data_IF_124993747223
#
_entry.id   IF_124993747223
#
_cell.length_a   1.000
_cell.length_b   1.000
_cell.length_c   1.000
_cell.angle_alpha   90.00
_cell.angle_beta   90.00
_cell.angle_gamma   90.00
#
_symmetry.space_group_name_H-M   'P 1'
#
loop_
_entity.id
_entity.type
_entity.pdbx_description
1 polymer ?
#
# COMPACT_ATOMS: atom_id res chain seq x y z
N UNK A 1 24.58 -10.79 7.56
CA UNK A 1 23.25 -9.35 7.95
C UNK A 1 23.69 -8.57 7.20
N UNK A 2 22.35 -8.44 6.14
CA UNK A 2 22.97 -7.55 4.97
C UNK A 2 22.45 -5.35 6.10
N UNK A 3 23.74 -4.86 4.97
CA UNK A 3 23.14 -3.21 5.49
C UNK A 3 21.74 -3.27 5.02
N UNK A 4 21.86 -2.14 5.74
CA UNK A 4 19.98 -1.14 5.84
C UNK A 4 20.80 -0.37 4.70
N UNK A 5 20.63 -0.69 3.04
CA UNK A 5 21.25 0.45 2.58
C UNK A 5 19.60 -0.11 1.35
N UNK A 6 19.51 2.17 1.16
CA UNK A 6 18.19 1.47 0.07
C UNK A 6 18.61 1.90 -1.15
N UNK A 7 19.72 1.96 -1.48
CA UNK A 7 20.13 1.41 -3.13
C UNK A 7 20.23 0.47 -3.82
N UNK A 8 20.33 -0.75 -2.80
CA UNK A 8 20.34 -2.03 -3.12
C UNK A 8 19.00 -2.92 -2.71
N UNK A 9 18.60 -3.98 -3.64
CA UNK A 9 17.54 -4.90 -3.54
C UNK A 9 17.53 -5.88 -2.34
N UNK A 10 18.82 -6.39 -1.74
CA UNK A 10 18.62 -6.97 -0.34
C UNK A 10 19.02 -5.67 0.63
N UNK A 11 19.60 -4.81 0.57
CA UNK A 11 19.07 -3.58 1.81
C UNK A 11 17.97 -3.58 1.41
N UNK A 12 17.00 -3.11 0.54
CA UNK A 12 15.15 -2.70 0.63
C UNK A 12 14.78 -3.71 1.47
N UNK A 13 15.14 -5.17 1.23
CA UNK A 13 14.29 -5.89 1.74
C UNK A 13 15.09 -6.62 3.39
N UNK A 14 16.37 -5.89 3.84
CA UNK A 14 16.85 -6.09 5.12
C UNK A 14 15.76 -4.49 5.80
N UNK A 15 15.38 -3.32 4.94
CA UNK A 15 14.82 -2.54 5.87
C UNK A 15 13.49 -2.74 5.96
N UNK A 16 12.95 -3.97 4.88
CA UNK A 16 11.29 -3.94 5.15
C UNK A 16 11.71 -4.56 6.59
N UNK A 17 12.44 -6.19 6.70
CA UNK A 17 12.30 -6.66 8.03
C UNK A 17 12.62 -6.19 8.94
N UNK A 18 13.56 -5.13 8.94
CA UNK A 18 14.02 -3.92 10.13
C UNK A 18 12.20 -3.08 10.48
N UNK A 19 11.60 -2.49 9.32
CA UNK A 19 10.38 -1.95 10.14
C UNK A 19 9.18 -2.85 10.89
N UNK A 20 9.25 -4.47 9.88
CA UNK A 20 8.29 -5.30 10.33
C UNK A 20 8.27 -5.53 11.44
N UNK A 21 9.77 -5.58 12.14
CA UNK A 21 10.27 -6.09 13.41
C UNK A 21 9.85 -5.24 14.09
N UNK A 22 9.25 -4.06 13.78
CA UNK A 22 9.15 -3.13 15.23
C UNK A 22 7.24 -2.68 15.27
N UNK A 23 6.33 -3.50 14.33
CA UNK A 23 5.26 -3.73 14.28
C UNK A 23 4.68 -4.75 15.41
N UNK A 24 4.06 -4.63 16.22
CA UNK A 24 3.14 -5.73 17.20
C UNK A 24 2.39 -6.46 16.73
N UNK A 25 2.48 -7.65 15.97
CA UNK A 25 1.72 -8.33 15.72
C UNK A 25 1.73 -8.36 14.18
N UNK A 26 2.44 -7.73 13.23
CA UNK A 26 3.01 -7.48 11.72
C UNK A 26 2.34 -9.02 11.04
N UNK A 27 1.70 -8.71 10.01
CA UNK A 27 1.49 -9.76 8.96
C UNK A 27 1.37 -9.11 7.88
N UNK A 28 2.39 -9.41 6.75
CA UNK A 28 2.45 -8.72 5.30
C UNK A 28 1.14 -9.27 4.77
N UNK A 29 0.30 -8.20 4.19
CA UNK A 29 -0.91 -8.38 3.43
C UNK A 29 -0.85 -9.32 2.07
N UNK A 30 -1.62 -9.78 1.92
CA UNK A 30 -1.77 -10.30 0.74
C UNK A 30 -2.22 -9.59 -0.50
N UNK A 31 -2.84 -8.61 0.26
CA UNK A 31 -2.60 -7.62 -1.10
C UNK A 31 -3.20 -6.29 -0.75
N UNK A 32 -2.42 -4.98 -1.28
CA UNK A 32 -2.64 -3.89 -0.65
C UNK A 32 -2.72 -2.83 -1.87
N UNK A 33 -3.56 -1.59 -1.63
CA UNK A 33 -3.79 -0.58 -1.99
C UNK A 33 -3.85 0.76 -1.45
N UNK A 34 -3.43 2.01 -2.27
CA UNK A 34 -4.10 3.73 -1.30
C UNK A 34 -5.26 3.63 -2.39
N UNK A 35 -6.27 3.79 -1.73
CA UNK A 35 -7.60 4.09 -3.01
C UNK A 35 -8.26 5.78 -2.58
N UNK A 36 -8.61 6.49 -3.83
CA UNK A 36 -9.15 7.80 -3.66
C UNK A 36 -10.29 7.82 -4.23
N UNK A 37 -10.97 8.27 -3.39
CA UNK A 37 -12.64 8.64 -3.07
C UNK A 37 -13.04 8.97 -4.90
N UNK A 38 -14.38 8.67 -5.30
CA UNK A 38 -14.42 9.09 -6.71
C UNK A 38 -14.87 10.77 -6.83
N UNK A 39 -14.15 11.33 -8.05
CA UNK A 39 -14.05 12.50 -8.06
C UNK A 39 -16.01 12.57 -8.84
N UNK A 40 -17.11 12.67 -8.33
CA UNK A 40 -18.47 13.03 -8.78
C UNK A 40 -19.21 12.40 -9.71
N UNK A 41 -18.07 12.02 -10.79
CA UNK A 41 -18.69 11.32 -11.74
C UNK A 41 -18.81 9.86 -12.23
N UNK A 42 -17.03 9.49 -11.55
CA UNK A 42 -17.20 7.57 -11.41
C UNK A 42 -18.01 7.37 -9.96
N UNK A 43 -18.57 6.17 -9.42
CA UNK A 43 -19.00 6.04 -8.51
C UNK A 43 -17.94 4.76 -8.02
N UNK A 44 -17.27 4.88 -8.47
CA UNK A 44 -15.53 3.63 -8.16
C UNK A 44 -14.72 4.48 -7.62
N UNK A 45 -14.07 3.68 -6.66
CA UNK A 45 -12.95 4.11 -5.77
C UNK A 45 -11.77 3.70 -7.15
N UNK A 46 -10.99 5.19 -7.00
CA UNK A 46 -9.88 4.69 -8.18
C UNK A 46 -8.63 4.38 -7.64
N UNK A 47 -7.68 3.36 -7.94
CA UNK A 47 -6.51 2.79 -7.02
C UNK A 47 -5.72 2.87 -8.65
N UNK A 48 -4.71 3.56 -7.86
CA UNK A 48 -3.44 4.01 -8.69
C UNK A 48 -2.41 3.09 -9.06
N UNK A 49 -2.17 2.26 -8.00
CA UNK A 49 -1.51 0.86 -8.25
C UNK A 49 -2.12 -0.09 -7.31
N UNK A 50 -2.23 -1.15 -7.26
CA UNK A 50 -3.04 -2.08 -6.81
C UNK A 50 -1.72 -3.44 -6.50
N UNK A 51 -1.36 -3.95 -5.36
CA UNK A 51 -0.17 -4.63 -4.91
C UNK A 51 -1.20 -6.08 -5.21
N UNK A 52 -1.25 -7.48 -5.86
CA UNK A 52 -1.62 -8.52 -5.97
C UNK A 52 -0.96 -9.59 -5.03
N UNK A 53 -1.92 -9.90 -4.65
CA UNK A 53 -1.54 -11.62 -4.51
C UNK A 53 -0.14 -12.47 -4.91
N UNK A 54 1.33 -12.51 -4.65
CA UNK A 54 2.08 -13.17 -4.55
C UNK A 54 3.21 -12.25 -5.21
N UNK A 55 3.28 -10.78 -5.11
CA UNK A 55 3.37 -9.55 -5.59
C UNK A 55 4.62 -9.95 -4.77
N UNK A 56 6.07 -8.51 -4.88
CA UNK A 56 7.33 -8.56 -4.15
C UNK A 56 7.37 -7.48 -3.52
N UNK A 57 6.38 -6.67 -2.88
CA UNK A 57 6.41 -4.98 -3.36
C UNK A 57 5.89 -4.97 -1.08
N UNK A 58 7.01 -5.34 -0.88
CA UNK A 58 6.66 -5.78 0.77
C UNK A 58 7.00 -4.79 1.28
N UNK A 59 7.91 -3.99 1.11
CA UNK A 59 8.61 -2.31 1.59
C UNK A 59 7.22 -1.11 2.09
N UNK A 60 6.88 -1.11 0.62
CA UNK A 60 5.85 -0.17 0.98
C UNK A 60 4.75 -0.82 2.03
N UNK A 61 4.25 -2.10 1.72
CA UNK A 61 3.23 -2.16 3.03
C UNK A 61 3.51 -1.89 4.26
N UNK A 62 4.90 -2.48 4.27
CA UNK A 62 5.19 -2.37 6.16
C UNK A 62 5.65 -0.90 6.35
N UNK A 63 5.94 0.01 5.36
CA UNK A 63 6.21 1.76 5.41
C UNK A 63 4.58 2.31 5.76
N UNK A 64 3.62 1.95 4.91
CA UNK A 64 2.39 2.64 5.05
C UNK A 64 1.89 1.88 6.55
N UNK A 65 1.44 0.81 6.96
CA UNK A 65 1.50 0.28 7.91
C UNK A 65 2.18 0.37 8.77
N UNK A 66 3.54 1.46 9.24
CA UNK A 66 3.79 1.98 10.05
C UNK A 66 3.55 3.03 10.50
N UNK A 67 3.26 4.11 9.58
CA UNK A 67 2.58 5.37 9.67
C UNK A 67 1.35 5.70 9.68
N UNK A 68 0.46 4.05 9.50
CA UNK A 68 -0.99 4.06 10.13
C UNK A 68 -1.11 3.71 10.98
N UNK A 69 0.11 3.03 11.83
CA UNK A 69 0.19 2.08 13.10
C UNK A 69 -0.74 1.03 13.07
N UNK A 70 -1.01 0.60 12.15
CA UNK A 70 -1.49 -0.66 11.50
C UNK A 70 -0.54 -2.06 11.30
N UNK A 71 -1.11 -2.99 12.08
CA UNK A 71 -0.95 -4.74 11.78
C UNK A 71 -0.54 -5.50 10.72
N UNK A 72 -0.94 -4.77 9.80
CA UNK A 72 -1.48 -5.90 8.34
C UNK A 72 -2.47 -6.46 8.05
N UNK A 73 -3.99 -6.79 9.49
CA UNK A 73 -4.79 -7.30 9.13
C UNK A 73 -5.69 -6.94 8.02
N UNK A 74 -6.36 -7.48 7.77
CA UNK A 74 -7.59 -7.39 6.85
C UNK A 74 -8.49 -5.83 7.29
N UNK A 75 -8.23 -4.78 6.47
CA UNK A 75 -8.95 -3.32 7.32
C UNK A 75 -8.95 -2.52 5.91
N UNK A 76 -10.02 -1.49 5.88
CA UNK A 76 -9.76 -0.30 5.09
C UNK A 76 -9.17 0.81 6.20
N UNK A 77 -8.61 1.78 6.42
CA UNK A 77 -8.27 2.54 6.98
C UNK A 77 -8.18 4.09 6.69
N UNK A 78 -8.96 5.38 6.74
CA UNK A 78 -8.89 6.18 6.29
C UNK A 78 -7.55 7.01 6.55
N UNK A 79 -6.83 7.75 5.04
CA UNK A 79 -5.33 8.15 5.22
C UNK A 79 -5.49 9.60 4.89
N UNK A 80 -5.04 10.83 6.06
CA UNK A 80 -4.83 11.76 6.03
C UNK A 80 -3.86 12.20 4.74
N UNK A 81 -4.01 13.82 4.27
CA UNK A 81 -2.75 14.26 3.32
C UNK A 81 -1.70 13.60 4.19
N UNK A 82 -1.36 14.05 5.63
CA UNK A 82 -0.27 14.29 6.48
C UNK A 82 0.16 12.56 6.49
N UNK A 83 -0.42 12.07 6.53
CA UNK A 83 -0.05 10.62 6.85
C UNK A 83 0.65 9.84 5.11
N UNK A 84 -0.33 10.00 4.12
CA UNK A 84 -0.14 9.60 2.95
C UNK A 84 1.30 10.44 2.44
N UNK A 85 1.70 11.61 3.02
CA UNK A 85 2.54 12.42 2.47
C UNK A 85 4.36 11.64 3.50
N UNK A 86 3.51 11.42 4.67
CA UNK A 86 5.31 11.16 5.99
C UNK A 86 4.84 9.83 4.88
N UNK A 87 4.34 9.04 4.63
CA UNK A 87 4.66 7.87 4.19
C UNK A 87 5.61 7.62 2.83
N UNK A 88 5.06 8.42 2.15
CA UNK A 88 5.86 8.82 0.83
C UNK A 88 7.01 9.43 1.07
N UNK A 89 7.11 10.23 2.02
CA UNK A 89 8.56 11.07 2.43
C UNK A 89 9.53 9.56 3.04
N UNK A 90 8.87 8.37 4.27
CA UNK A 90 9.75 7.49 4.78
C UNK A 90 9.79 6.39 3.35
N UNK A 91 9.43 6.26 1.73
CA UNK A 91 9.60 5.48 0.79
C UNK A 91 10.30 6.22 0.09
N UNK A 92 10.27 7.32 -0.33
CA UNK A 92 11.33 7.88 -1.33
C UNK A 92 12.53 7.40 -1.47
N UNK A 93 13.71 7.24 -0.25
CA UNK A 93 14.96 7.13 -0.05
C UNK A 93 15.12 5.86 -1.32
N UNK A 94 13.57 4.79 -1.41
CA UNK A 94 14.12 3.33 -2.26
C UNK A 94 14.10 3.20 -3.42
N UNK A 95 13.97 5.27 -4.14
CA UNK A 95 14.17 5.19 -5.67
C UNK A 95 15.60 5.42 -5.79
N UNK A 96 16.52 5.35 -5.24
CA UNK A 96 18.12 4.86 -5.31
C UNK A 96 18.40 3.56 -5.46
N UNK A 97 17.65 2.65 -5.38
CA UNK A 97 17.80 1.31 -5.24
C UNK A 97 16.89 1.40 -7.33
N UNK A 98 17.80 1.33 -8.50
CA UNK A 98 17.03 1.38 -9.90
C UNK A 98 16.92 0.23 -10.31
N UNK A 99 17.37 -0.89 -10.03
CA UNK A 99 16.85 -2.56 -10.24
C UNK A 99 15.65 -2.62 -10.11
N UNK A 100 14.58 -2.15 -9.17
CA UNK A 100 13.64 -2.36 -9.45
C UNK A 100 12.80 -0.94 -9.64
N UNK A 101 11.32 -1.68 -10.16
CA UNK A 101 10.53 0.10 -10.20
C UNK A 101 9.62 0.07 -9.06
N UNK A 102 9.37 1.31 -8.47
CA UNK A 102 8.63 1.96 -7.69
C UNK A 102 7.40 2.47 -7.74
N UNK A 103 6.36 1.20 -7.95
CA UNK A 103 4.78 1.14 -8.66
C UNK A 103 4.24 2.19 -7.06
N UNK A 104 4.41 1.78 -6.41
CA UNK A 104 3.30 3.03 -5.00
C UNK A 104 3.96 4.40 -4.98
N UNK A 105 4.96 4.30 -5.14
CA UNK A 105 5.58 5.44 -4.70
C UNK A 105 4.95 6.49 -5.82
N UNK A 106 5.16 6.11 -6.94
CA UNK A 106 4.86 6.90 -8.24
C UNK A 106 3.18 6.93 -8.07
N UNK A 107 2.32 5.98 -7.97
CA UNK A 107 0.71 6.08 -7.66
C UNK A 107 0.45 6.72 -5.93
N UNK A 108 1.35 7.07 -5.18
CA UNK A 108 0.82 7.72 -4.16
C UNK A 108 1.05 8.98 -4.45
N UNK A 109 2.52 9.73 -4.78
CA UNK A 109 2.38 10.87 -5.33
C UNK A 109 1.28 11.73 -6.08
N UNK A 110 0.85 11.16 -7.21
CA UNK A 110 -0.56 11.23 -7.78
C UNK A 110 -1.54 11.03 -6.53
N UNK A 111 -2.11 10.04 -6.08
CA UNK A 111 -3.16 10.15 -5.24
C UNK A 111 -3.16 11.41 -3.87
N UNK A 112 -1.73 11.77 -3.61
CA UNK A 112 -1.64 13.10 -3.02
C UNK A 112 -1.95 14.19 -3.75
N UNK A 113 -1.22 14.40 -4.95
CA UNK A 113 -1.65 15.44 -5.69
C UNK A 113 -3.04 15.93 -6.09
N UNK A 114 -3.76 14.75 -6.01
CA UNK A 114 -5.05 14.87 -6.10
C UNK A 114 -5.74 15.16 -5.28
N UNK A 115 -5.62 14.68 -3.79
CA UNK A 115 -6.44 15.10 -2.74
C UNK A 115 -5.81 16.00 -2.10
N UNK A 116 -4.86 17.05 -2.62
CA UNK A 116 -4.53 17.79 -2.06
C UNK A 116 -5.49 19.09 -2.94
N UNK A 117 -5.71 18.87 -3.97
CA UNK A 117 -6.52 19.80 -5.50
C UNK A 117 -7.63 19.43 -5.28
N UNK A 118 -8.22 19.13 -4.49
CA UNK A 118 -9.85 18.81 -4.19
C UNK A 118 -10.07 17.94 -2.93
N UNK A 119 -10.19 18.94 -1.67
CA UNK A 119 -10.28 18.44 -0.28
C UNK A 119 -11.73 17.91 0.15
N UNK A 120 -12.44 17.57 -1.13
CA UNK A 120 -13.93 16.60 -0.94
C UNK A 120 -13.48 15.18 -1.24
N UNK A 121 -12.16 14.74 -1.80
CA UNK A 121 -11.74 13.64 -1.99
C UNK A 121 -10.99 12.96 -0.76
N UNK A 122 -11.53 11.93 -0.44
CA UNK A 122 -10.95 11.21 0.79
C UNK A 122 -9.92 10.02 0.11
N UNK A 123 -8.88 9.78 1.24
CA UNK A 123 -8.04 8.50 0.80
C UNK A 123 -8.02 7.35 2.19
N UNK A 124 -8.19 6.05 0.84
CA UNK A 124 -8.03 5.26 2.12
C UNK A 124 -6.70 4.58 1.70
N UNK A 125 -6.50 3.41 2.82
CA UNK A 125 -5.67 2.29 2.53
C UNK A 125 -6.21 1.34 2.65
N UNK A 126 -6.26 0.19 1.70
CA UNK A 126 -7.01 -1.30 1.83
C UNK A 126 -5.85 -2.42 1.89
N UNK A 127 -6.30 -2.74 3.30
CA UNK A 127 -5.02 -4.28 3.24
C UNK A 127 -5.98 -5.44 3.76
N UNK A 128 -5.39 -6.41 3.09
CA UNK A 128 -5.67 -7.96 2.97
C UNK A 128 -5.20 -8.65 3.55
N UNK A 129 -5.45 -9.15 4.65
CA UNK A 129 -4.12 -10.12 4.80
C UNK A 129 -4.43 -11.79 4.30
N UNK A 130 -6.12 -11.97 4.46
CA UNK A 130 -6.43 -13.27 3.69
C UNK A 130 -7.20 -12.75 2.96
N UNK A 131 -7.54 -13.77 1.50
CA UNK A 131 -8.48 -13.54 0.35
C UNK A 131 -9.87 -14.03 1.43
N UNK A 132 -9.98 -15.05 2.53
CA UNK A 132 -10.95 -15.97 2.80
C UNK A 132 -11.42 -14.68 3.80
N UNK A 133 -10.73 -13.29 4.22
CA UNK A 133 -11.37 -12.68 5.06
C UNK A 133 -12.58 -11.32 4.71
N UNK A 134 -13.33 -11.48 5.51
CA UNK A 134 -14.30 -10.26 5.20
C UNK A 134 -14.34 -9.53 4.45
N UNK A 135 -15.04 -8.41 3.20
CA UNK A 135 -14.46 -7.41 2.62
C UNK A 135 -14.76 -6.23 3.93
N UNK A 136 -13.99 -5.95 4.15
CA UNK A 136 -14.26 -5.15 5.01
C UNK A 136 -14.73 -3.65 4.53
N UNK A 137 -14.83 -2.79 3.28
CA UNK A 137 -15.83 -1.40 2.89
C UNK A 137 -16.03 -2.07 1.17
N UNK A 138 -16.52 -0.59 0.80
CA UNK A 138 -16.70 -0.92 -0.84
C UNK A 138 -15.22 -0.77 -1.04
N UNK A 139 -14.68 -0.10 -0.72
CA UNK A 139 -13.48 0.30 -1.53
C UNK A 139 -12.74 -1.29 -1.83
N UNK A 140 -12.43 -1.78 -0.49
CA UNK A 140 -11.94 -3.48 -0.38
C UNK A 140 -12.72 -4.03 -1.72
N UNK A 141 -14.12 -3.98 -1.89
CA UNK A 141 -14.71 -4.67 -2.60
C UNK A 141 -14.41 -4.58 -4.01
N UNK A 142 -13.95 -2.92 -4.24
CA UNK A 142 -13.93 -2.30 -5.49
C UNK A 142 -12.37 -2.95 -5.86
N UNK A 143 -11.38 -2.93 -4.95
CA UNK A 143 -10.21 -3.46 -5.48
C UNK A 143 -9.79 -4.69 -5.18
N UNK A 144 -10.51 -5.73 -4.66
CA UNK A 144 -10.66 -7.40 -4.83
C UNK A 144 -10.99 -7.71 -6.08
N UNK A 145 -12.62 -6.85 -6.75
CA UNK A 145 -12.72 -7.40 -7.85
C UNK A 145 -11.91 -7.16 -9.39
N UNK A 146 -10.85 -6.41 -9.35
CA UNK A 146 -9.65 -6.61 -9.74
C UNK A 146 -8.68 -7.85 -9.94
N UNK A 147 -8.95 -8.64 -9.06
CA UNK A 147 -8.06 -10.17 -8.78
C UNK A 147 -8.19 -10.88 -10.07
N UNK A 148 -9.13 -10.39 -11.01
CA UNK A 148 -9.92 -11.76 -11.55
C UNK A 148 -8.11 -11.99 -12.51
N UNK A 149 -8.30 -13.54 -12.24
CA UNK A 149 -7.38 -14.30 -12.84
C UNK A 149 -6.37 -15.18 -12.27
N UNK A 150 -6.76 -14.88 -10.51
CA UNK A 150 -6.16 -16.02 -9.57
C UNK A 150 -7.09 -17.04 -9.18
N UNK A 151 -7.70 -17.73 -9.90
CA UNK A 151 -8.32 -19.17 -9.25
C UNK A 151 -7.43 -19.78 -8.81
N UNK A 152 -7.24 -20.13 -7.45
CA UNK A 152 -6.92 -21.08 -6.94
C UNK A 152 -7.00 -22.58 -8.07
N UNK A 153 -5.78 -23.38 -8.32
CA UNK A 153 -5.95 -24.62 -9.17
C UNK A 153 -6.81 -25.59 -8.28
N UNK A 154 -7.91 -26.36 -7.94
CA UNK A 154 -7.95 -27.09 -7.06
C UNK A 154 -7.19 -28.35 -7.28
#
# INVERSE_FOLDING_TARGET
MSELDWSTPDGLAAIKDHLAAKIEGWRPPVAYAVGLSPASSSPEWAFGHVNLPGGRHGLPAVVLATVLKHDGSTATLDVSLSQLAAAIESLAPAEACTEVDHPNLAAWRVVLAEAESNPARSMVAVFVADLDDPVSSEADGTMRATFTGHTPEL
#
